data_IF_176847710523
#
_entry.id   IF_176847710523
#
_cell.length_a   1.000
_cell.length_b   1.000
_cell.length_c   1.000
_cell.angle_alpha   90.00
_cell.angle_beta   90.00
_cell.angle_gamma   90.00
#
_symmetry.space_group_name_H-M   'P 1'
#
loop_
_entity.id
_entity.type
_entity.pdbx_description
1 polymer ?
#
# COMPACT_ATOMS: atom_id res chain seq x y z
N UNK A 1 31.45 51.32 -0.26
CA UNK A 1 30.67 50.66 0.77
C UNK A 1 29.23 50.65 0.74
N UNK A 2 28.30 49.19 0.08
CA UNK A 2 26.90 48.73 0.28
C UNK A 2 25.99 49.56 -0.47
N UNK A 3 25.96 49.60 -1.56
CA UNK A 3 24.75 49.63 -2.46
C UNK A 3 23.59 48.33 -1.63
N UNK A 4 22.72 48.78 -1.45
CA UNK A 4 21.39 48.50 -2.39
C UNK A 4 20.36 47.51 -2.15
N UNK A 5 19.01 47.35 -2.02
CA UNK A 5 18.30 46.38 -2.48
C UNK A 5 17.65 45.10 -1.31
N UNK A 6 16.82 45.76 -0.46
CA UNK A 6 15.53 45.09 -0.66
C UNK A 6 15.00 44.88 -2.00
N UNK A 7 14.90 43.48 -2.33
CA UNK A 7 14.10 42.36 -3.30
C UNK A 7 14.89 41.25 -3.12
N UNK A 8 14.05 40.21 -2.27
CA UNK A 8 13.62 38.91 -2.38
C UNK A 8 12.53 38.24 -2.62
N UNK A 9 11.56 39.03 -3.24
CA UNK A 9 10.27 38.33 -3.41
C UNK A 9 10.15 36.73 -4.20
N UNK A 10 9.63 35.74 -3.61
CA UNK A 10 9.05 34.93 -4.59
C UNK A 10 9.79 33.84 -5.32
N UNK A 11 9.92 32.58 -4.61
CA UNK A 11 10.13 31.33 -5.12
C UNK A 11 8.42 31.28 -4.88
N UNK A 12 7.48 31.78 -5.86
CA UNK A 12 6.00 30.71 -6.19
C UNK A 12 5.99 29.82 -7.04
N UNK A 13 7.00 28.66 -6.32
CA UNK A 13 6.86 27.26 -6.88
C UNK A 13 7.45 26.18 -5.94
N UNK A 14 6.49 25.60 -5.24
CA UNK A 14 6.24 24.46 -4.71
C UNK A 14 5.06 23.97 -4.73
N UNK A 15 4.25 23.83 -5.28
CA UNK A 15 2.85 23.13 -5.35
C UNK A 15 2.69 21.66 -4.98
N UNK A 16 3.34 21.66 -3.88
CA UNK A 16 3.44 20.40 -3.24
C UNK A 16 1.82 20.75 -1.80
N UNK A 17 1.14 20.39 -2.59
CA UNK A 17 -0.45 20.17 -1.71
C UNK A 17 -0.09 20.66 0.14
N UNK A 18 -0.12 21.79 -0.08
CA UNK A 18 -0.26 22.75 1.61
C UNK A 18 -1.03 22.66 2.25
N UNK A 19 -0.25 21.58 3.63
CA UNK A 19 -0.76 21.39 4.88
C UNK A 19 -1.09 22.37 5.66
N UNK A 20 -2.26 23.81 5.08
CA UNK A 20 -2.41 25.12 5.67
C UNK A 20 -3.81 25.10 5.98
N UNK A 21 -4.75 24.21 5.92
CA UNK A 21 -6.16 24.82 6.70
C UNK A 21 -6.74 23.48 7.72
N UNK A 22 -6.00 23.82 9.12
CA UNK A 22 -6.87 22.91 10.03
C UNK A 22 -7.25 23.57 10.59
N UNK A 23 -9.06 23.68 10.66
CA UNK A 23 -9.65 24.66 11.11
C UNK A 23 -9.69 23.85 13.09
N UNK A 24 -9.24 24.86 13.77
CA UNK A 24 -8.97 23.97 14.78
C UNK A 24 -10.98 24.04 15.46
N UNK A 25 -11.76 23.85 15.56
CA UNK A 25 -12.64 23.77 16.61
C UNK A 25 -13.46 22.38 16.49
N UNK A 26 -13.72 22.26 17.80
CA UNK A 26 -14.30 21.26 18.39
C UNK A 26 -13.48 20.02 18.77
N UNK A 27 -12.76 20.15 19.70
CA UNK A 27 -11.51 18.74 20.12
C UNK A 27 -12.86 18.38 21.64
N UNK A 28 -13.36 19.09 22.09
CA UNK A 28 -14.16 18.49 23.39
C UNK A 28 -15.36 18.55 23.90
N UNK A 29 -16.16 18.85 22.44
CA UNK A 29 -17.57 19.28 22.73
C UNK A 29 -18.51 17.66 22.91
N UNK A 30 -17.75 16.61 22.46
CA UNK A 30 -18.29 15.91 21.70
C UNK A 30 -18.10 14.29 22.45
N UNK A 31 -18.77 13.34 22.64
CA UNK A 31 -19.09 11.99 23.41
C UNK A 31 -18.42 10.91 22.84
N UNK A 32 -17.90 9.97 23.26
CA UNK A 32 -16.91 9.12 23.04
C UNK A 32 -17.41 8.34 22.17
N UNK A 33 -18.15 7.80 21.48
CA UNK A 33 -18.81 7.53 19.92
C UNK A 33 -17.82 8.67 19.00
N UNK A 34 -18.29 10.39 18.91
CA UNK A 34 -18.00 11.12 18.22
C UNK A 34 -16.95 11.55 18.11
N UNK A 35 -15.87 10.96 18.06
CA UNK A 35 -14.61 11.63 18.87
C UNK A 35 -13.66 11.02 17.92
N UNK A 36 -14.64 9.93 16.52
CA UNK A 36 -13.88 9.48 15.39
C UNK A 36 -13.09 8.33 15.53
N UNK A 37 -13.15 7.14 14.34
CA UNK A 37 -13.02 5.49 14.57
C UNK A 37 -11.37 5.22 14.95
N UNK A 38 -10.66 5.99 15.42
CA UNK A 38 -9.36 5.99 15.65
C UNK A 38 -9.91 5.89 17.33
N UNK A 39 -10.42 7.05 17.88
CA UNK A 39 -10.59 6.79 19.31
C UNK A 39 -11.99 5.93 19.87
N UNK A 40 -12.32 5.42 18.79
CA UNK A 40 -13.57 4.19 19.17
C UNK A 40 -12.64 2.80 19.14
N UNK A 41 -11.85 2.59 18.33
CA UNK A 41 -10.94 1.63 18.23
C UNK A 41 -10.33 1.00 19.27
N UNK A 42 -9.23 2.47 19.80
CA UNK A 42 -8.58 1.97 21.09
C UNK A 42 -9.26 2.35 22.12
N UNK A 43 -10.37 2.98 22.34
CA UNK A 43 -11.07 3.14 23.19
C UNK A 43 -11.84 1.29 23.63
N UNK A 44 -12.77 0.69 23.15
CA UNK A 44 -12.73 -0.93 22.48
C UNK A 44 -11.61 -1.70 23.28
N UNK A 45 -10.33 -1.68 22.07
CA UNK A 45 -9.32 -1.91 23.00
C UNK A 45 -9.00 -1.77 24.89
N UNK A 46 -8.72 -1.16 25.41
CA UNK A 46 -8.78 -0.38 26.74
C UNK A 46 -9.83 -1.18 27.44
N UNK A 47 -11.45 -1.04 27.04
CA UNK A 47 -12.24 -1.29 27.82
C UNK A 47 -12.15 -3.12 28.04
N UNK A 48 -11.72 -3.65 26.17
CA UNK A 48 -11.85 -5.33 26.67
C UNK A 48 -10.83 -5.60 27.74
N UNK A 49 -9.67 -4.89 27.19
CA UNK A 49 -8.69 -5.37 28.16
C UNK A 49 -8.70 -5.23 29.86
N UNK A 50 -9.47 -4.63 30.22
CA UNK A 50 -9.76 -3.95 31.21
C UNK A 50 -10.58 -5.42 31.82
N UNK A 51 -11.89 -5.03 30.79
CA UNK A 51 -12.90 -6.58 31.57
C UNK A 51 -12.01 -8.04 31.75
N UNK A 52 -11.07 -8.02 30.35
CA UNK A 52 -10.33 -9.34 30.24
C UNK A 52 -8.70 -9.77 31.91
N UNK A 53 -8.20 -8.61 31.62
CA UNK A 53 -6.92 -8.65 32.61
C UNK A 53 -7.45 -8.28 34.16
N UNK A 54 -8.28 -7.31 34.38
CA UNK A 54 -8.54 -6.16 35.32
C UNK A 54 -9.38 -6.69 36.32
N UNK A 55 -10.84 -7.14 35.82
CA UNK A 55 -11.64 -7.85 36.39
C UNK A 55 -11.89 -9.17 35.98
N UNK A 56 -10.68 -9.94 35.10
CA UNK A 56 -10.44 -11.39 34.81
C UNK A 56 -11.33 -11.75 34.43
N UNK A 57 -12.99 -11.44 33.59
CA UNK A 57 -13.93 -11.76 32.72
C UNK A 57 -13.40 -12.38 31.07
N UNK A 58 -13.95 -13.14 31.05
CA UNK A 58 -14.08 -12.80 29.34
C UNK A 58 -13.20 -14.05 28.40
N UNK A 59 -12.84 -14.89 29.16
CA UNK A 59 -11.85 -15.74 28.69
C UNK A 59 -13.12 -17.29 28.32
N UNK A 60 -12.24 -17.67 27.46
CA UNK A 60 -13.05 -18.69 26.97
C UNK A 60 -12.08 -20.38 26.98
N UNK A 61 -13.05 -20.98 27.04
CA UNK A 61 -12.73 -22.60 26.86
C UNK A 61 -12.68 -23.31 25.44
N UNK A 62 -11.37 -23.23 24.63
CA UNK A 62 -12.06 -23.60 23.57
C UNK A 62 -12.93 -24.78 22.86
N UNK A 63 -12.62 -25.98 23.52
CA UNK A 63 -13.32 -27.14 23.10
C UNK A 63 -15.33 -26.99 23.05
N UNK A 64 -15.35 -26.24 24.14
CA UNK A 64 -17.17 -26.18 24.77
C UNK A 64 -17.47 -24.78 24.14
N UNK A 65 -16.49 -23.62 24.17
CA UNK A 65 -17.09 -22.03 24.38
C UNK A 65 -17.40 -21.86 25.74
N UNK A 66 -17.05 -22.46 26.68
CA UNK A 66 -17.53 -22.13 28.52
C UNK A 66 -17.19 -21.03 28.70
N UNK A 67 -17.87 -19.78 28.69
CA UNK A 67 -17.02 -18.48 29.49
C UNK A 67 -16.50 -19.21 30.71
N UNK A 68 -15.10 -18.34 30.73
CA UNK A 68 -14.14 -18.79 31.96
C UNK A 68 -13.81 -17.49 32.95
N UNK A 69 -13.71 -17.32 33.93
CA UNK A 69 -12.62 -16.68 34.71
C UNK A 69 -11.10 -16.60 34.37
N UNK A 70 -10.27 -15.68 34.64
CA UNK A 70 -9.42 -15.41 34.16
C UNK A 70 -7.92 -16.24 35.11
N UNK A 71 -8.82 -16.50 35.98
CA UNK A 71 -8.48 -17.45 37.43
C UNK A 71 -8.22 -19.20 37.55
N UNK A 72 -9.38 -18.74 36.06
CA UNK A 72 -9.52 -21.11 35.70
C UNK A 72 -9.01 -21.22 34.70
N UNK A 73 -8.42 -19.89 33.84
CA UNK A 73 -7.26 -20.47 32.93
C UNK A 73 -6.10 -20.51 33.64
N UNK A 74 -5.68 -21.07 34.53
CA UNK A 74 -4.04 -21.08 35.65
C UNK A 74 -4.10 -22.99 35.00
N UNK A 75 -2.96 -23.28 33.97
CA UNK A 75 -3.04 -24.34 33.23
C UNK A 75 -2.91 -24.04 32.08
N UNK A 76 -3.28 -23.28 31.49
CA UNK A 76 -3.21 -23.35 29.86
C UNK A 76 -4.43 -23.38 29.27
N UNK A 77 -5.73 -23.56 29.62
CA UNK A 77 -7.08 -23.99 28.83
C UNK A 77 -7.64 -22.96 28.10
N UNK A 78 -7.77 -21.92 28.33
CA UNK A 78 -8.77 -20.98 28.24
C UNK A 78 -7.76 -19.43 27.17
N UNK A 79 -8.30 -19.02 26.54
CA UNK A 79 -8.25 -18.29 25.67
C UNK A 79 -8.96 -16.58 26.06
N UNK A 80 -8.36 -15.47 25.63
CA UNK A 80 -9.16 -14.42 26.05
C UNK A 80 -9.97 -14.29 25.07
N UNK A 81 -11.67 -13.90 25.19
CA UNK A 81 -12.73 -14.18 24.38
C UNK A 81 -12.99 -13.41 23.08
N UNK A 82 -12.93 -13.64 21.97
CA UNK A 82 -12.30 -13.05 20.80
C UNK A 82 -11.31 -13.17 19.90
N UNK A 83 -10.20 -13.78 20.63
CA UNK A 83 -9.06 -14.40 20.19
C UNK A 83 -9.63 -15.16 18.77
N UNK A 84 -8.17 -15.54 18.43
CA UNK A 84 -8.51 -16.05 16.84
C UNK A 84 -7.55 -17.18 16.84
N UNK A 85 -8.02 -18.67 16.68
CA UNK A 85 -6.73 -19.39 15.55
C UNK A 85 -7.64 -20.47 14.61
N UNK A 86 -6.39 -21.61 14.32
CA UNK A 86 -6.83 -22.45 13.22
C UNK A 86 -8.29 -23.52 14.04
N UNK A 87 -8.09 -23.54 15.09
CA UNK A 87 -9.28 -24.61 15.46
C UNK A 87 -10.39 -23.74 15.97
N UNK A 88 -10.08 -22.56 17.03
CA UNK A 88 -11.44 -21.61 16.70
C UNK A 88 -12.12 -21.45 15.56
N UNK A 89 -11.85 -21.33 13.97
CA UNK A 89 -11.63 -20.60 13.22
C UNK A 89 -12.68 -22.15 12.24
N UNK A 90 -12.32 -23.36 12.27
CA UNK A 90 -12.42 -24.11 11.42
C UNK A 90 -13.06 -25.41 12.07
N UNK A 91 -12.80 -25.28 13.45
CA UNK A 91 -13.51 -26.79 13.92
C UNK A 91 -14.77 -26.10 14.99
N UNK A 92 -14.76 -25.28 15.52
CA UNK A 92 -15.51 -24.57 16.33
C UNK A 92 -16.45 -23.44 15.86
N UNK A 93 -16.35 -23.36 14.57
CA UNK A 93 -17.30 -22.31 13.77
C UNK A 93 -17.26 -21.32 14.65
N UNK A 94 -16.88 -20.60 15.09
CA UNK A 94 -16.24 -19.35 16.00
C UNK A 94 -15.66 -17.98 14.65
N UNK A 95 -16.42 -17.71 12.99
CA UNK A 95 -16.51 -16.99 12.25
C UNK A 95 -16.16 -15.69 13.01
N UNK A 96 -16.49 -15.15 13.73
CA UNK A 96 -16.62 -13.71 14.23
C UNK A 96 -15.14 -13.45 14.30
N UNK A 97 -14.41 -14.58 15.11
CA UNK A 97 -13.13 -14.60 15.80
C UNK A 97 -11.85 -14.03 14.70
N UNK A 98 -12.08 -13.99 13.39
CA UNK A 98 -11.61 -13.02 11.91
C UNK A 98 -11.57 -12.00 12.26
N UNK A 99 -12.82 -11.16 13.01
CA UNK A 99 -12.65 -10.10 13.31
C UNK A 99 -12.52 -9.43 14.39
N UNK A 100 -12.75 -10.38 15.52
CA UNK A 100 -12.95 -9.43 17.32
C UNK A 100 -10.87 -9.32 17.45
N UNK A 101 -10.00 -10.53 16.98
CA UNK A 101 -9.13 -10.89 17.54
C UNK A 101 -8.44 -9.40 17.55
N UNK A 102 -8.83 -8.04 16.42
CA UNK A 102 -7.63 -7.00 16.35
C UNK A 102 -8.23 -6.20 17.69
N UNK A 103 -9.24 -7.18 18.61
CA UNK A 103 -9.76 -5.96 19.70
C UNK A 103 -8.85 -6.49 21.48
N UNK A 104 -8.66 -7.79 21.29
CA UNK A 104 -8.22 -8.40 22.32
C UNK A 104 -6.82 -8.27 22.10
N UNK A 105 -5.96 -8.42 23.41
CA UNK A 105 -4.68 -7.98 23.98
C UNK A 105 -4.00 -8.84 24.50
N UNK A 106 -3.18 -9.72 24.68
CA UNK A 106 -2.07 -10.66 25.51
C UNK A 106 -1.68 -10.06 26.59
N UNK A 107 -0.92 -9.00 26.83
CA UNK A 107 -0.81 -8.10 27.95
C UNK A 107 -0.90 -6.36 27.53
N UNK A 108 -0.34 -5.89 28.62
CA UNK A 108 -0.66 -4.42 28.58
C UNK A 108 0.68 -3.66 27.63
N UNK A 109 1.72 -4.29 27.50
CA UNK A 109 2.79 -3.60 26.56
C UNK A 109 2.59 -3.30 25.20
N UNK A 110 1.41 -4.54 24.64
CA UNK A 110 1.04 -5.24 23.62
C UNK A 110 0.28 -4.13 22.93
N UNK A 111 -0.85 -3.98 24.16
CA UNK A 111 -1.82 -3.05 24.07
C UNK A 111 -1.35 -1.31 23.83
N UNK A 112 -0.17 -1.47 24.65
CA UNK A 112 -0.24 -0.01 24.75
C UNK A 112 0.63 0.52 23.42
N UNK A 113 1.76 -0.24 23.25
CA UNK A 113 2.51 -0.20 21.65
C UNK A 113 1.37 -0.11 20.47
N UNK A 114 0.09 -1.09 20.59
CA UNK A 114 -0.75 -0.89 19.47
C UNK A 114 -1.36 0.32 19.07
N UNK A 115 -1.82 0.43 20.17
CA UNK A 115 -2.20 2.40 20.70
C UNK A 115 -1.81 3.34 20.39
N UNK A 116 -0.72 3.13 20.49
CA UNK A 116 0.43 4.36 20.06
C UNK A 116 0.60 4.68 18.50
N UNK A 117 0.63 3.31 18.01
CA UNK A 117 0.39 3.45 16.27
C UNK A 117 -0.49 3.80 15.37
N UNK A 118 -1.96 2.77 16.08
CA UNK A 118 -3.30 3.54 15.68
C UNK A 118 -3.38 5.21 16.43
N UNK A 119 -3.22 5.33 17.47
CA UNK A 119 -3.37 6.70 17.85
C UNK A 119 -2.39 7.83 16.57
N UNK A 120 -1.06 7.35 16.42
CA UNK A 120 -0.72 8.44 15.69
C UNK A 120 -1.12 8.62 14.54
N UNK A 121 -0.63 7.58 13.67
CA UNK A 121 -0.26 6.61 12.16
C UNK A 121 -2.19 7.02 11.92
N UNK A 122 -2.93 6.43 12.49
CA UNK A 122 -4.17 6.19 12.25
C UNK A 122 -4.99 7.83 12.62
N UNK A 123 -5.07 8.88 13.19
CA UNK A 123 -5.09 10.17 12.93
C UNK A 123 -4.63 10.58 11.39
N UNK A 124 -3.45 10.74 11.52
CA UNK A 124 -3.09 10.92 9.83
C UNK A 124 -3.86 10.31 8.67
N UNK A 125 -4.24 9.20 8.82
CA UNK A 125 -4.74 8.38 7.48
C UNK A 125 -6.11 9.27 7.50
N UNK A 126 -6.92 9.23 9.03
CA UNK A 126 -8.17 9.60 8.98
C UNK A 126 -8.38 11.20 8.89
N UNK A 127 -7.15 11.75 8.95
CA UNK A 127 -7.01 13.47 8.43
C UNK A 127 -7.03 12.54 6.44
N UNK A 128 -6.06 12.24 5.92
CA UNK A 128 -5.91 12.44 4.41
C UNK A 128 -7.09 11.63 3.98
N UNK A 129 -8.13 10.62 4.03
CA UNK A 129 -9.09 9.70 3.65
C UNK A 129 -10.51 9.72 4.61
N UNK A 130 -10.83 10.38 5.54
CA UNK A 130 -11.82 10.45 6.31
C UNK A 130 -12.05 8.95 7.00
N UNK A 131 -12.96 9.04 7.40
CA UNK A 131 -13.60 7.88 8.67
C UNK A 131 -14.05 6.91 8.43
N UNK A 132 -14.56 6.56 6.65
CA UNK A 132 -15.33 5.35 6.55
C UNK A 132 -13.66 4.70 5.96
N UNK A 133 -12.82 5.17 5.24
CA UNK A 133 -11.82 4.71 4.56
C UNK A 133 -10.91 4.03 5.44
N UNK A 134 -10.90 5.01 6.84
CA UNK A 134 -9.63 4.46 7.97
C UNK A 134 -10.59 3.36 8.41
N UNK A 135 -11.59 3.10 8.67
CA UNK A 135 -12.11 1.64 9.18
C UNK A 135 -11.99 0.88 8.09
N UNK A 136 -12.47 0.59 6.74
CA UNK A 136 -12.19 -0.09 6.25
C UNK A 136 -10.82 -0.46 6.38
N UNK A 137 -9.83 -0.04 5.67
CA UNK A 137 -8.43 -0.01 5.99
C UNK A 137 -7.60 -0.70 7.30
N UNK A 138 -8.79 -0.25 8.29
CA UNK A 138 -8.49 -1.12 9.47
C UNK A 138 -8.35 -2.49 9.53
N UNK A 139 -10.07 -2.69 9.72
CA UNK A 139 -11.61 -4.11 9.51
C UNK A 139 -10.11 -4.85 8.20
N UNK A 140 -9.96 -4.63 7.15
CA UNK A 140 -9.64 -5.68 6.07
C UNK A 140 -8.35 -6.00 6.23
N UNK A 141 -7.48 -4.85 6.77
CA UNK A 141 -5.99 -5.55 7.90
C UNK A 141 -5.91 -6.33 8.86
N UNK A 142 -7.39 -6.29 9.97
CA UNK A 142 -7.19 -7.21 10.67
C UNK A 142 -7.61 -8.65 9.66
N UNK A 143 -8.84 -8.83 8.74
CA UNK A 143 -9.22 -10.06 8.48
C UNK A 143 -7.89 -10.69 7.27
N UNK A 144 -7.20 -10.02 6.97
CA UNK A 144 -6.22 -10.87 5.71
C UNK A 144 -5.01 -10.51 6.58
N UNK A 145 -4.60 -10.09 7.30
CA UNK A 145 -3.61 -10.56 8.75
C UNK A 145 -4.13 -11.87 9.23
N UNK A 146 -5.07 -12.24 9.73
CA UNK A 146 -5.89 -13.44 10.66
C UNK A 146 -5.81 -14.31 9.66
N UNK A 147 -5.98 -14.27 7.99
CA UNK A 147 -6.36 -15.55 7.15
C UNK A 147 -4.60 -15.75 6.76
N UNK A 148 -3.37 -14.73 6.85
CA UNK A 148 -1.92 -15.23 6.50
C UNK A 148 -1.99 -15.87 8.00
N UNK A 149 -2.11 -15.33 9.00
CA UNK A 149 -1.49 -16.06 10.50
C UNK A 149 -2.01 -17.64 10.17
N UNK A 150 -3.31 -18.16 10.08
CA UNK A 150 -3.65 -19.24 10.09
C UNK A 150 -3.30 -20.30 9.00
N UNK A 151 -3.35 -19.78 7.75
CA UNK A 151 -1.83 -20.42 6.60
C UNK A 151 -0.75 -21.04 6.84
N UNK A 152 -0.30 -20.34 8.02
CA UNK A 152 1.31 -20.10 8.47
C UNK A 152 1.28 -20.59 9.78
N UNK A 153 0.70 -20.91 10.69
CA UNK A 153 0.73 -21.30 11.99
C UNK A 153 -0.01 -22.77 12.18
N UNK A 154 0.49 -23.25 13.03
CA UNK A 154 0.00 -24.73 13.76
C UNK A 154 -1.57 -24.04 14.47
N UNK A 155 -2.46 -25.46 14.74
CA UNK A 155 -3.59 -25.46 15.10
C UNK A 155 -4.24 -24.85 15.68
N UNK A 156 -3.85 -24.71 17.24
CA UNK A 156 -3.94 -23.97 18.44
C UNK A 156 -3.10 -22.51 18.48
N UNK A 157 -2.23 -22.17 17.70
CA UNK A 157 -1.46 -20.76 17.65
C UNK A 157 -2.79 -19.61 17.46
N UNK A 158 -2.85 -18.75 18.81
CA UNK A 158 -3.31 -18.06 19.22
C UNK A 158 -3.08 -16.70 18.59
N UNK A 159 -4.13 -16.10 17.70
CA UNK A 159 -4.18 -14.66 17.48
C UNK A 159 -4.32 -13.85 18.51
N UNK A 160 -4.18 -12.68 19.16
CA UNK A 160 -4.66 -11.60 19.05
C UNK A 160 -3.75 -10.02 18.76
N UNK A 161 -4.48 -9.24 18.95
CA UNK A 161 -3.68 -7.70 18.77
C UNK A 161 -4.46 -6.67 17.35
N UNK A 162 -4.56 -5.62 17.44
CA UNK A 162 -4.57 -4.77 16.91
C UNK A 162 -3.30 -4.33 15.45
N UNK A 163 -2.66 -5.28 15.51
CA UNK A 163 -1.19 -4.58 15.24
C UNK A 163 -1.51 -4.99 13.83
N UNK A 164 -1.89 -5.70 13.33
CA UNK A 164 -2.43 -6.38 12.04
C UNK A 164 -2.96 -5.25 11.33
N UNK A 165 -4.11 -4.26 12.08
CA UNK A 165 -4.66 -3.23 11.87
C UNK A 165 -3.52 -2.15 11.58
N UNK A 166 -3.05 -2.04 12.42
CA UNK A 166 -2.05 -0.79 13.19
C UNK A 166 -1.04 -1.11 11.86
N UNK A 167 -0.52 -2.20 11.45
CA UNK A 167 0.14 -2.41 10.16
C UNK A 167 -0.14 -1.63 8.99
N UNK A 168 -1.29 -2.16 8.48
CA UNK A 168 -2.20 -1.86 7.45
C UNK A 168 -2.21 -0.25 7.48
N UNK A 169 -2.14 0.26 8.30
CA UNK A 169 -2.91 1.78 8.50
C UNK A 169 -1.92 2.41 8.18
N UNK A 170 -0.59 1.52 8.59
CA UNK A 170 1.11 2.41 7.88
C UNK A 170 1.16 2.35 6.64
N UNK A 171 0.97 1.07 6.38
CA UNK A 171 1.59 0.91 4.94
C UNK A 171 0.51 1.43 3.86
N UNK A 172 -0.76 1.84 4.79
CA UNK A 172 -1.75 2.56 3.55
C UNK A 172 -1.24 4.09 3.65
N UNK A 173 -1.02 4.50 4.98
CA UNK A 173 -0.17 5.64 5.17
C UNK A 173 0.76 6.06 3.88
N UNK A 174 1.73 5.33 4.30
CA UNK A 174 2.84 5.01 3.61
C UNK A 174 2.59 5.03 2.08
N UNK A 175 1.79 5.00 1.57
CA UNK A 175 1.37 4.03 0.01
C UNK A 175 0.45 6.18 -0.32
N UNK A 176 0.14 6.38 0.24
CA UNK A 176 -0.69 7.90 0.48
C UNK A 176 0.28 9.00 0.14
N UNK A 177 1.14 9.17 1.20
CA UNK A 177 1.95 10.01 1.27
C UNK A 177 3.20 9.21 1.70
N UNK A 178 3.97 9.23 0.51
CA UNK A 178 5.57 8.22 0.40
C UNK A 178 6.63 9.19 1.02
N UNK A 179 6.57 10.15 0.33
CA UNK A 179 7.41 11.14 0.46
C UNK A 179 7.43 12.22 2.21
N UNK A 180 6.83 12.22 2.54
CA UNK A 180 6.20 12.90 3.86
C UNK A 180 7.57 12.37 4.47
N UNK A 181 8.04 13.18 5.13
CA UNK A 181 9.42 13.43 6.27
C UNK A 181 8.70 13.27 7.84
N UNK A 182 8.64 12.52 8.56
CA UNK A 182 8.49 12.58 9.99
C UNK A 182 10.16 12.23 10.89
N UNK A 183 9.56 13.19 11.82
CA UNK A 183 10.53 12.72 12.85
C UNK A 183 9.92 11.72 14.03
N UNK A 184 10.50 10.71 14.00
CA UNK A 184 10.17 9.22 14.35
C UNK A 184 11.63 9.17 15.25
N UNK A 185 10.64 8.85 16.77
CA UNK A 185 11.53 8.12 18.03
C UNK A 185 11.68 6.55 18.17
N UNK A 186 12.41 6.36 16.90
CA UNK A 186 12.61 5.04 17.18
C UNK A 186 13.36 4.23 18.47
N UNK A 187 12.86 3.44 19.31
CA UNK A 187 13.26 2.94 20.30
C UNK A 187 12.67 3.90 21.20
N UNK A 188 11.27 5.07 21.23
CA UNK A 188 11.53 5.92 22.21
C UNK A 188 12.50 6.99 22.67
N UNK A 189 13.83 6.77 21.85
CA UNK A 189 14.81 7.74 22.30
C UNK A 189 15.85 8.34 20.86
N UNK A 190 15.58 7.31 19.96
CA UNK A 190 16.86 7.85 19.06
C UNK A 190 15.38 8.46 17.78
N UNK A 191 15.76 9.70 18.05
CA UNK A 191 14.95 10.88 16.91
C UNK A 191 15.77 10.77 15.45
N UNK A 192 14.98 9.62 14.52
CA UNK A 192 15.33 9.37 12.95
C UNK A 192 14.33 10.06 12.56
N UNK A 193 14.89 11.48 11.29
CA UNK A 193 14.12 11.52 9.95
C UNK A 193 13.96 10.89 9.07
N UNK A 194 13.05 10.42 8.41
CA UNK A 194 13.10 9.36 7.55
C UNK A 194 11.72 9.91 6.67
N UNK A 195 11.86 9.46 5.59
CA UNK A 195 10.31 9.78 4.56
C UNK A 195 9.80 8.13 4.71
N UNK A 196 8.38 8.51 5.14
CA UNK A 196 7.43 7.57 5.47
C UNK A 196 7.10 6.11 4.76
N UNK A 197 7.83 6.19 3.28
CA UNK A 197 7.78 4.87 2.19
C UNK A 197 9.17 3.98 2.63
N UNK A 198 10.37 4.67 2.88
CA UNK A 198 11.44 3.89 3.82
C UNK A 198 10.95 3.44 5.00
N UNK A 199 10.30 4.38 6.05
CA UNK A 199 9.93 3.56 7.34
C UNK A 199 9.19 2.35 7.00
N UNK A 200 7.96 1.94 5.98
CA UNK A 200 7.67 1.82 5.90
C UNK A 200 8.00 0.10 5.32
N UNK A 201 9.03 0.44 4.34
CA UNK A 201 10.00 -0.56 3.26
C UNK A 201 10.91 -1.05 4.76
N UNK A 202 11.69 -0.34 5.57
CA UNK A 202 12.64 -1.69 6.94
C UNK A 202 11.51 -1.99 7.75
N UNK A 203 10.02 -1.44 8.07
CA UNK A 203 9.41 -2.78 8.64
C UNK A 203 9.22 -3.43 7.98
N UNK A 204 8.50 -3.76 7.10
CA UNK A 204 8.26 -4.80 5.86
C UNK A 204 9.53 -5.96 5.97
N UNK A 205 10.68 -5.01 5.78
CA UNK A 205 12.10 -6.39 5.85
C UNK A 205 12.04 -6.98 6.98
N UNK A 206 12.23 -6.31 8.13
CA UNK A 206 12.23 -6.65 9.53
C UNK A 206 11.05 -8.05 9.70
N UNK A 207 9.62 -7.97 9.57
CA UNK A 207 8.49 -8.71 9.40
C UNK A 207 9.22 -9.99 8.77
N UNK A 208 9.41 -9.52 7.46
CA UNK A 208 9.56 -10.73 6.70
C UNK A 208 10.77 -11.82 7.00
N UNK A 209 12.41 -10.85 8.00
CA UNK A 209 13.55 -11.42 8.43
C UNK A 209 12.88 -11.90 9.44
N UNK A 210 12.09 -11.89 10.38
CA UNK A 210 11.88 -12.39 11.90
C UNK A 210 10.79 -13.33 11.65
N UNK A 211 9.99 -13.00 10.69
CA UNK A 211 8.91 -14.07 10.31
C UNK A 211 9.99 -15.68 9.31
N UNK A 212 10.80 -15.37 8.79
CA UNK A 212 11.60 -16.72 8.22
C UNK A 212 12.54 -17.26 9.36
N UNK A 213 13.30 -16.77 10.23
CA UNK A 213 13.71 -16.67 11.22
C UNK A 213 13.24 -17.52 12.41
N UNK A 214 11.60 -17.30 12.92
CA UNK A 214 10.64 -17.70 13.67
C UNK A 214 10.34 -19.08 12.95
N UNK A 215 10.35 -18.76 11.92
CA UNK A 215 9.68 -20.83 11.05
C UNK A 215 11.34 -21.33 10.88
N UNK A 216 11.86 -20.76 10.55
CA UNK A 216 13.58 -21.67 10.63
C UNK A 216 14.07 -21.85 11.98
N UNK A 217 13.61 -21.48 13.36
CA UNK A 217 14.13 -21.44 14.56
C UNK A 217 13.24 -22.87 15.19
N UNK A 218 11.77 -22.05 14.92
CA UNK A 218 10.85 -23.29 15.35
C UNK A 218 10.10 -22.45 17.25
N UNK A 219 9.59 -23.12 17.47
CA UNK A 219 8.95 -23.26 18.78
C UNK A 219 10.31 -23.53 19.80
N UNK A 220 10.80 -24.30 19.57
CA UNK A 220 12.20 -24.74 20.64
C UNK A 220 13.12 -23.47 21.49
N UNK A 221 13.15 -22.76 20.30
CA UNK A 221 14.67 -21.86 20.79
C UNK A 221 13.68 -20.30 21.28
N UNK A 222 13.16 -19.72 22.22
CA UNK A 222 12.74 -18.48 22.78
C UNK A 222 13.75 -16.91 22.04
N UNK A 223 13.38 -16.59 21.05
CA UNK A 223 14.37 -14.93 21.01
C UNK A 223 13.14 -13.98 20.95
N UNK A 224 13.90 -13.24 21.86
CA UNK A 224 12.71 -12.05 22.21
C UNK A 224 12.62 -11.11 21.06
N UNK A 225 11.54 -10.75 21.02
CA UNK A 225 10.87 -9.34 19.62
C UNK A 225 10.23 -10.33 18.60
N UNK A 226 11.30 -11.36 18.06
CA UNK A 226 10.54 -12.93 17.20
C UNK A 226 9.52 -13.75 17.62
N UNK A 227 9.90 -14.24 18.38
CA UNK A 227 8.91 -15.30 19.27
C UNK A 227 7.49 -14.67 20.19
N UNK A 228 6.58 -15.45 19.60
CA UNK A 228 5.34 -15.23 19.90
C UNK A 228 4.51 -14.08 18.81
N UNK A 229 5.51 -13.09 18.20
CA UNK A 229 5.10 -12.06 17.29
C UNK A 229 4.44 -12.98 16.42
N UNK A 230 3.26 -12.31 15.81
CA UNK A 230 2.37 -12.78 14.42
C UNK A 230 2.56 -12.38 13.17
N UNK A 231 4.13 -12.46 12.97
CA UNK A 231 4.58 -11.33 11.81
C UNK A 231 3.91 -12.08 10.55
N UNK A 232 3.30 -12.65 10.28
CA UNK A 232 2.37 -13.56 8.86
C UNK A 232 1.13 -12.45 8.88
N UNK A 233 0.65 -12.13 10.29
CA UNK A 233 -0.68 -11.34 10.17
C UNK A 233 -0.33 -9.93 9.86
N UNK A 234 0.97 -9.11 10.79
CA UNK A 234 1.11 -8.38 10.59
C UNK A 234 1.38 -7.73 9.03
N UNK A 235 2.53 -8.51 7.82
CA UNK A 235 2.52 -8.53 6.93
C UNK A 235 1.15 -8.76 5.73
N UNK A 236 0.65 -9.67 6.54
CA UNK A 236 -0.99 -9.57 5.81
C UNK A 236 -1.81 -8.41 6.09
N UNK A 237 -1.60 -7.66 7.15
CA UNK A 237 -2.23 -6.48 7.20
C UNK A 237 -1.30 -5.05 6.64
N UNK A 238 -0.32 -5.67 6.39
CA UNK A 238 0.52 -4.43 5.32
C UNK A 238 -0.22 -4.79 3.88
N UNK A 239 -0.34 -6.03 3.23
CA UNK A 239 -0.80 -6.28 2.05
C UNK A 239 -2.38 -5.65 1.76
N UNK A 240 -3.30 -5.99 2.25
CA UNK A 240 -4.52 -5.38 2.50
C UNK A 240 -4.89 -3.96 2.79
N UNK A 241 -3.67 -2.74 3.71
CA UNK A 241 -3.74 -1.84 3.28
C UNK A 241 -3.37 -1.23 2.10
N UNK A 242 -2.35 -1.90 1.77
CA UNK A 242 -2.02 -1.55 0.23
C UNK A 242 -2.79 -1.74 -0.48
N UNK A 243 -3.98 -2.99 -0.31
CA UNK A 243 -4.74 -3.59 -1.62
C UNK A 243 -6.14 -2.44 -1.64
N UNK A 244 -6.04 -2.03 -0.83
CA UNK A 244 -7.82 -1.34 0.03
C UNK A 244 -7.28 0.31 -0.83
N UNK A 245 -5.87 0.84 -0.40
CA UNK A 245 -5.44 1.97 -1.04
C UNK A 245 -5.59 2.28 -2.39
N UNK A 246 -5.26 0.77 -2.98
CA UNK A 246 -5.41 0.79 -4.77
C UNK A 246 -6.83 0.70 -5.13
N UNK A 247 -7.44 -0.67 -4.64
CA UNK A 247 -8.68 -0.83 -4.98
C UNK A 247 -10.42 0.19 -4.81
N UNK A 248 -9.53 0.95 -3.85
CA UNK A 248 -10.71 2.44 -3.67
C UNK A 248 -10.63 3.34 -3.95
N UNK A 249 -8.84 3.68 -4.78
CA UNK A 249 -8.64 5.05 -5.20
C UNK A 249 -8.19 6.11 -4.64
N UNK A 250 -7.47 5.43 -3.28
CA UNK A 250 -8.25 6.42 -1.72
C UNK A 250 -6.46 7.39 -1.96
N UNK A 251 -6.77 8.58 -2.01
CA UNK A 251 -5.42 9.53 -1.34
C UNK A 251 -5.15 9.93 -2.75
N UNK A 252 -5.78 9.49 -4.30
CA UNK A 252 -5.14 9.67 -5.50
C UNK A 252 -4.38 8.13 -6.07
N UNK A 253 -3.96 7.73 -4.92
CA UNK A 253 -2.98 6.93 -5.36
C UNK A 253 -4.07 6.06 -6.78
N UNK A 254 -3.58 5.92 -8.05
CA UNK A 254 -4.48 5.30 -9.21
C UNK A 254 -3.77 3.87 -9.06
N UNK A 255 -4.65 3.08 -9.57
CA UNK A 255 -4.40 1.60 -9.96
C UNK A 255 -3.51 1.85 -10.78
N UNK A 256 -2.07 2.52 -11.21
CA UNK A 256 -1.49 2.09 -12.16
C UNK A 256 -0.96 0.30 -12.56
N UNK A 257 -1.45 -0.12 -13.24
CA UNK A 257 -1.10 -1.63 -13.56
C UNK A 257 -0.27 -1.67 -14.62
N UNK A 258 0.66 0.16 -14.88
CA UNK A 258 1.86 0.27 -15.20
C UNK A 258 2.87 -0.87 -15.41
N UNK A 259 3.06 -1.18 -14.33
CA UNK A 259 3.85 -2.80 -14.20
C UNK A 259 3.34 -3.60 -14.99
N UNK A 260 2.07 -4.57 -15.21
CA UNK A 260 1.71 -5.37 -15.47
C UNK A 260 1.25 -5.12 -17.23
N UNK A 261 0.61 -3.69 -17.65
CA UNK A 261 1.04 -3.50 -18.72
C UNK A 261 2.24 -3.07 -19.94
N UNK A 262 3.54 -2.66 -18.35
CA UNK A 262 4.95 -3.08 -19.04
C UNK A 262 5.14 -3.96 -19.29
N UNK A 263 4.72 -5.41 -18.91
CA UNK A 263 4.83 -6.84 -19.08
C UNK A 263 4.14 -7.06 -19.93
N UNK A 264 2.82 -7.17 -19.98
CA UNK A 264 2.42 -7.15 -21.15
C UNK A 264 2.78 -6.62 -22.60
N UNK A 265 3.23 -5.69 -22.34
CA UNK A 265 4.06 -4.97 -23.35
C UNK A 265 5.51 -5.57 -23.88
N UNK A 266 5.80 -5.87 -22.92
CA UNK A 266 7.16 -6.36 -23.36
C UNK A 266 7.04 -7.95 -23.51
N UNK A 267 6.36 -8.50 -23.05
CA UNK A 267 5.76 -10.14 -23.61
C UNK A 267 5.00 -9.97 -25.03
N UNK A 268 4.40 -8.52 -25.47
CA UNK A 268 3.74 -8.95 -26.62
C UNK A 268 4.96 -8.25 -27.48
N UNK A 269 6.06 -7.22 -27.35
CA UNK A 269 6.84 -6.85 -28.39
C UNK A 269 8.28 -8.15 -28.27
N UNK A 270 8.07 -9.36 -27.58
CA UNK A 270 9.03 -10.47 -26.98
C UNK A 270 8.24 -11.42 -28.51
N UNK A 271 7.17 -11.93 -27.91
CA UNK A 271 5.97 -12.24 -29.07
C UNK A 271 6.21 -12.13 -30.46
N UNK A 272 6.28 -10.65 -30.93
CA UNK A 272 6.34 -10.13 -32.36
C UNK A 272 7.81 -10.18 -32.88
N UNK A 273 8.82 -9.96 -31.88
CA UNK A 273 10.35 -10.19 -32.40
C UNK A 273 10.07 -12.07 -32.82
N UNK A 274 9.80 -12.57 -32.19
CA UNK A 274 9.56 -13.93 -32.44
C UNK A 274 8.56 -14.25 -33.75
N UNK A 275 7.80 -13.99 -33.97
CA UNK A 275 6.75 -14.01 -35.15
C UNK A 275 7.66 -13.70 -36.59
N UNK A 276 7.92 -12.10 -36.01
CA UNK A 276 9.15 -11.86 -37.37
C UNK A 276 10.44 -12.37 -37.78
N UNK A 277 10.86 -13.41 -36.31
CA UNK A 277 12.11 -14.20 -37.05
C UNK A 277 11.42 -15.22 -37.32
N UNK A 278 10.51 -16.08 -37.54
CA UNK A 278 9.72 -17.05 -37.70
C UNK A 278 8.84 -17.39 -38.86
N UNK A 279 8.30 -15.90 -39.52
CA UNK A 279 7.72 -15.78 -41.02
C UNK A 279 8.99 -15.01 -41.35
N UNK A 280 9.60 -15.14 -42.37
CA UNK A 280 11.08 -14.38 -42.77
C UNK A 280 9.64 -14.16 -44.29
N UNK A 281 9.10 -13.88 -44.14
CA UNK A 281 8.48 -12.86 -45.36
C UNK A 281 7.20 -11.62 -45.05
N UNK A 282 7.75 -10.39 -45.17
CA UNK A 282 7.08 -9.22 -44.77
C UNK A 282 6.17 -9.20 -46.33
N UNK A 283 5.09 -9.46 -46.12
CA UNK A 283 4.02 -8.83 -47.06
C UNK A 283 3.98 -7.58 -46.63
N UNK A 284 4.87 -6.59 -47.58
CA UNK A 284 4.21 -4.93 -47.10
C UNK A 284 3.38 -5.03 -48.07
N UNK A 285 2.37 -4.51 -47.00
CA UNK A 285 0.71 -4.03 -47.27
C UNK A 285 0.97 -2.60 -47.86
N UNK A 286 0.96 -2.54 -49.30
CA UNK A 286 1.33 -1.41 -49.81
C UNK A 286 0.59 -0.45 -49.01
N UNK A 287 0.60 0.90 -48.95
CA UNK A 287 -0.44 1.60 -48.35
C UNK A 287 -0.65 2.94 -49.58
N UNK A 288 -1.68 2.67 -49.80
CA UNK A 288 -1.69 3.92 -51.07
C UNK A 288 -2.53 5.20 -50.27
N UNK A 289 -1.59 6.37 -50.34
CA UNK A 289 -2.31 7.30 -49.77
C UNK A 289 -2.33 8.33 -50.83
N UNK A 290 -3.23 8.93 -50.63
CA UNK A 290 -4.29 10.39 -51.68
C UNK A 290 -3.90 11.54 -51.07
N UNK A 291 -2.55 12.48 -51.74
CA UNK A 291 -2.33 13.96 -51.00
C UNK A 291 -2.35 15.10 -52.39
N UNK A 292 -2.86 15.66 -52.26
CA UNK A 292 -3.42 16.87 -53.23
C UNK A 292 -3.45 15.77 -54.83
N UNK A 293 -4.12 14.96 -54.90
CA UNK A 293 -4.73 14.12 -56.47
C UNK A 293 -3.59 13.36 -56.67
N UNK A 294 -2.24 13.15 -56.01
CA UNK A 294 -1.21 12.06 -56.22
C UNK A 294 -1.05 10.93 -55.38
N UNK A 295 -1.27 10.15 -55.74
CA UNK A 295 -1.06 9.01 -55.24
C UNK A 295 0.19 8.37 -54.69
N UNK A 296 0.54 8.08 -53.72
CA UNK A 296 1.82 7.86 -53.32
C UNK A 296 2.27 6.03 -52.67
N UNK A 297 2.53 5.14 -53.02
CA UNK A 297 2.84 4.04 -52.36
C UNK A 297 3.32 4.10 -51.50
N UNK A 298 3.75 3.70 -50.34
CA UNK A 298 4.86 3.29 -48.98
C UNK A 298 4.48 2.06 -48.28
N UNK A 299 5.28 1.78 -47.84
CA UNK A 299 5.00 0.57 -47.24
C UNK A 299 4.73 1.11 -45.85
N UNK A 300 3.47 0.32 -45.09
CA UNK A 300 3.07 0.54 -43.84
C UNK A 300 3.97 1.11 -42.66
N UNK A 301 5.11 0.72 -42.52
CA UNK A 301 6.28 0.75 -41.80
C UNK A 301 6.43 2.50 -42.00
N UNK A 302 6.67 2.72 -43.06
CA UNK A 302 7.35 4.18 -43.16
C UNK A 302 5.81 5.21 -42.66
N UNK A 303 4.64 4.73 -42.76
CA UNK A 303 3.59 5.30 -42.34
C UNK A 303 3.56 5.74 -41.26
N UNK A 304 3.37 4.45 -40.49
CA UNK A 304 3.62 4.74 -39.22
C UNK A 304 4.89 5.41 -38.42
N UNK A 305 5.62 5.73 -39.22
CA UNK A 305 6.95 6.71 -38.51
C UNK A 305 6.56 7.85 -38.81
N UNK A 306 6.17 8.27 -40.22
CA UNK A 306 6.20 9.72 -40.91
C UNK A 306 4.86 10.59 -40.13
N UNK A 307 3.96 9.77 -40.04
CA UNK A 307 2.77 10.52 -39.11
C UNK A 307 2.63 10.90 -37.80
N UNK A 308 3.24 10.27 -37.30
CA UNK A 308 3.39 11.06 -36.04
C UNK A 308 4.40 12.43 -35.60
N UNK A 309 5.23 12.09 -36.80
CA UNK A 309 6.17 13.17 -37.28
C UNK A 309 5.50 14.43 -37.30
N UNK A 310 4.71 14.27 -38.68
CA UNK A 310 3.71 15.33 -39.27
C UNK A 310 2.58 15.48 -38.18
N UNK A 311 2.07 15.30 -37.15
CA UNK A 311 1.35 15.47 -36.15
C UNK A 311 1.71 16.71 -35.36
N UNK A 312 3.14 15.82 -34.94
CA UNK A 312 3.81 16.82 -33.79
C UNK A 312 4.60 18.14 -34.75
N UNK A 313 4.70 18.09 -35.65
CA UNK A 313 4.40 19.67 -36.79
C UNK A 313 3.89 20.78 -36.35
N UNK A 314 2.56 19.51 -36.72
CA UNK A 314 1.15 20.44 -37.09
C UNK A 314 0.88 20.90 -35.67
N UNK A 315 0.57 20.37 -34.82
CA UNK A 315 0.46 20.75 -33.81
C UNK A 315 1.55 21.59 -32.94
N UNK A 316 2.97 21.84 -33.30
CA UNK A 316 3.53 22.30 -31.98
C UNK A 316 4.73 23.12 -32.87
N UNK A 317 4.82 22.91 -34.50
CA UNK A 317 5.95 23.58 -35.46
C UNK A 317 7.18 22.81 -35.47
N UNK A 318 7.87 23.06 -36.51
CA UNK A 318 9.13 22.24 -36.38
C UNK A 318 9.99 22.52 -36.08
N UNK A 319 10.25 23.24 -35.12
CA UNK A 319 10.95 23.38 -33.64
C UNK A 319 10.82 22.38 -32.66
N UNK A 320 9.92 21.34 -32.25
CA UNK A 320 9.56 20.35 -31.70
C UNK A 320 10.12 19.07 -32.19
N UNK A 321 10.67 18.79 -33.07
CA UNK A 321 11.43 17.60 -33.87
C UNK A 321 12.45 17.17 -32.82
N UNK A 322 12.94 16.44 -32.93
CA UNK A 322 15.01 16.20 -31.99
C UNK A 322 15.81 15.89 -33.70
N UNK A 323 16.93 16.12 -33.08
CA UNK A 323 17.82 16.04 -34.56
C UNK A 323 17.46 14.76 -34.50
N UNK A 324 17.80 13.34 -34.48
CA UNK A 324 16.98 12.06 -34.47
C UNK A 324 16.01 12.03 -35.65
N UNK A 325 14.81 12.84 -35.39
CA UNK A 325 13.34 12.99 -35.91
C UNK A 325 13.73 13.61 -37.08
N UNK A 326 14.48 15.15 -36.97
CA UNK A 326 14.63 15.65 -38.05
C UNK A 326 15.23 15.12 -39.27
N UNK A 327 16.51 14.01 -38.97
CA UNK A 327 17.24 12.89 -39.97
C UNK A 327 15.99 12.56 -40.61
N UNK A 328 15.39 11.74 -40.43
CA UNK A 328 14.57 10.81 -40.17
C UNK A 328 13.62 12.06 -41.53
N UNK A 329 12.42 12.78 -41.27
CA UNK A 329 12.06 13.37 -41.81
C UNK A 329 13.03 13.81 -42.94
N UNK A 330 14.07 14.46 -43.38
CA UNK A 330 15.22 15.18 -44.23
C UNK A 330 15.00 13.80 -45.08
N UNK A 331 15.92 12.62 -44.62
CA UNK A 331 15.84 11.35 -45.25
C UNK A 331 14.50 11.12 -46.63
N UNK A 332 13.39 10.80 -45.97
CA UNK A 332 12.31 10.52 -46.00
C UNK A 332 11.62 11.68 -47.27
N UNK A 333 11.75 12.73 -47.10
CA UNK A 333 11.48 14.05 -48.21
C UNK A 333 12.32 14.34 -49.41
N UNK A 334 13.95 13.65 -48.72
CA UNK A 334 15.11 13.59 -50.20
C UNK A 334 14.03 11.87 -51.17
N UNK A 335 14.05 11.11 -50.68
CA UNK A 335 13.55 9.86 -51.48
C UNK A 335 11.86 10.30 -51.81
N UNK A 336 11.24 11.14 -51.34
CA UNK A 336 9.66 11.53 -52.32
C UNK A 336 10.50 12.32 -53.41
N UNK A 337 11.07 13.55 -53.23
CA UNK A 337 11.42 13.88 -54.15
C UNK A 337 12.35 13.57 -55.51
N UNK A 338 12.91 12.35 -55.06
CA UNK A 338 13.76 11.61 -56.03
C UNK A 338 12.45 10.65 -56.90
N UNK A 339 11.83 10.46 -56.26
CA UNK A 339 10.28 9.26 -57.19
C UNK A 339 9.29 10.27 -57.42
N UNK A 340 9.28 11.63 -56.95
CA UNK A 340 8.60 12.71 -57.62
C UNK A 340 9.24 13.28 -58.94
N UNK A 341 10.57 12.87 -59.41
CA UNK A 341 10.92 13.43 -60.27
C UNK A 341 10.86 13.24 -61.90
N UNK A 342 9.96 12.63 -62.22
CA UNK A 342 9.40 12.24 -63.83
C UNK A 342 8.20 13.30 -64.02
#
# INVERSE_FOLDING_TARGET
MGIGDRDYMRSKDQAGVGWGRIKKKDFFQRGLLSRGPVVLGCTICIIVFIIQYVIGFGWVEPETGKLLWRAECIGGQGYPLGATSKSLLLQEWQVWTIVTYIFVHGDFYHMLFNLILIWFVGRILVQLVGNKHFGGVFLLSGVLGAFLHILTTDIDAALVGASAGGFGILIATAAIIPNQVFNVLLFFFIPIRCRLKYLALGFIIVEIAFFVIDRAVGQEVYIPMISGVAHAAHLGGGLAGLIYVRAFNVGGVKVSLGFLQKMRRKAERKSLKRNFKRKGKVVSAKVITEVDGKVFESDEFTVDIINPLLEKISQNGMSSLTPEEQQILEKYSKEISERSGE
#
